data_IF_790075179828
#
_entry.id   IF_790075179828
#
_cell.length_a   1.000
_cell.length_b   1.000
_cell.length_c   1.000
_cell.angle_alpha   90.00
_cell.angle_beta   90.00
_cell.angle_gamma   90.00
#
_symmetry.space_group_name_H-M   'P 1'
#
loop_
_entity.id
_entity.type
_entity.pdbx_description
1 polymer ?
#
# COMPACT_ATOMS: atom_id res chain seq x y z
N UNK A 1 4.36 10.95 -25.39
CA UNK A 1 4.70 10.15 -24.56
C UNK A 1 3.79 9.24 -24.17
N UNK A 2 4.49 8.20 -22.65
CA UNK A 2 4.26 7.08 -21.87
C UNK A 2 3.57 7.98 -20.90
N UNK A 3 2.03 7.52 -20.71
CA UNK A 3 2.17 8.44 -19.12
C UNK A 3 2.93 7.40 -18.16
N UNK A 4 3.16 8.19 -17.02
CA UNK A 4 3.12 7.62 -15.60
C UNK A 4 2.40 7.11 -15.17
N UNK A 5 2.41 5.23 -15.26
CA UNK A 5 1.54 4.33 -14.70
C UNK A 5 1.48 4.16 -13.28
N UNK A 6 0.48 4.96 -12.49
CA UNK A 6 0.04 4.59 -11.55
C UNK A 6 -1.04 3.52 -11.52
N UNK A 7 -1.12 2.69 -10.96
CA UNK A 7 -2.04 1.50 -11.17
C UNK A 7 -3.53 2.14 -10.42
N UNK A 8 -3.91 3.60 -11.06
CA UNK A 8 -5.41 4.05 -10.82
C UNK A 8 -6.56 3.10 -11.51
N UNK A 9 -7.38 2.36 -10.88
CA UNK A 9 -8.58 1.57 -11.70
C UNK A 9 -9.24 2.68 -12.64
N UNK A 10 -9.67 2.60 -14.05
CA UNK A 10 -10.48 3.24 -14.10
C UNK A 10 -11.94 3.28 -13.74
N UNK A 11 -12.61 4.38 -13.41
CA UNK A 11 -13.84 4.60 -13.37
C UNK A 11 -15.02 4.28 -13.93
N UNK A 12 -16.12 3.30 -12.97
CA UNK A 12 -17.61 3.92 -12.73
C UNK A 12 -17.99 2.75 -12.18
N UNK A 13 -19.06 2.91 -11.21
CA UNK A 13 -20.64 2.73 -10.59
C UNK A 13 -20.90 1.42 -9.81
N UNK A 14 -21.15 1.17 -8.68
CA UNK A 14 -22.24 0.26 -8.08
C UNK A 14 -22.60 -0.59 -8.65
N UNK A 15 -22.23 -1.88 -8.66
CA UNK A 15 -22.96 -2.91 -8.44
C UNK A 15 -22.75 -4.18 -7.62
N UNK A 16 -23.36 -4.75 -6.42
CA UNK A 16 -23.37 -6.06 -5.51
C UNK A 16 -22.14 -6.49 -5.58
N UNK A 17 -21.11 -6.53 -4.51
CA UNK A 17 -20.41 -7.47 -4.17
C UNK A 17 -20.49 -9.02 -4.17
N UNK A 18 -20.44 -9.76 -4.74
CA UNK A 18 -20.45 -11.22 -4.54
C UNK A 18 -20.03 -11.94 -3.00
N UNK A 19 -20.98 -12.79 -2.60
CA UNK A 19 -20.99 -13.16 -1.25
C UNK A 19 -19.56 -14.23 -1.17
N UNK A 20 -18.88 -13.69 -0.81
CA UNK A 20 -17.76 -14.92 -0.70
C UNK A 20 -17.48 -14.76 1.30
N UNK A 21 -18.26 -15.74 1.64
CA UNK A 21 -18.15 -15.30 3.23
C UNK A 21 -16.18 -15.53 3.78
N UNK A 22 -16.44 -13.82 4.17
CA UNK A 22 -15.38 -13.17 4.68
C UNK A 22 -14.94 -14.36 5.97
N UNK A 23 -13.87 -14.79 6.58
CA UNK A 23 -13.61 -14.93 7.72
C UNK A 23 -13.88 -13.70 8.57
N UNK A 24 -14.78 -14.64 9.57
CA UNK A 24 -15.07 -13.82 10.79
C UNK A 24 -14.01 -12.94 11.66
N UNK A 25 -13.87 -11.73 11.42
CA UNK A 25 -12.33 -10.88 11.80
C UNK A 25 -12.48 -11.07 13.57
N UNK A 26 -11.79 -10.92 14.36
CA UNK A 26 -12.46 -11.20 15.87
C UNK A 26 -12.31 -9.50 16.46
N UNK A 27 -13.14 -8.78 15.65
CA UNK A 27 -12.82 -6.70 15.84
C UNK A 27 -14.46 -6.78 15.81
N UNK A 28 -14.73 -5.96 16.62
CA UNK A 28 -16.18 -5.44 16.66
C UNK A 28 -16.05 -3.87 15.96
N UNK A 29 -17.30 -3.58 14.88
CA UNK A 29 -17.48 -2.53 14.49
C UNK A 29 -17.92 -1.22 15.03
N UNK A 30 -16.76 -0.15 14.92
CA UNK A 30 -17.57 1.18 15.95
C UNK A 30 -17.26 2.30 15.00
N UNK A 31 -18.15 3.26 14.85
CA UNK A 31 -18.19 4.49 14.40
C UNK A 31 -18.03 5.61 15.10
N UNK A 32 -17.24 7.17 15.11
CA UNK A 32 -16.83 7.82 15.73
C UNK A 32 -17.17 9.06 14.74
N UNK A 33 -18.21 10.11 15.49
CA UNK A 33 -18.23 11.16 15.18
C UNK A 33 -17.49 12.01 14.88
N UNK A 34 -16.81 12.48 13.84
CA UNK A 34 -15.60 13.24 13.41
C UNK A 34 -16.16 14.53 12.85
N UNK A 35 -15.04 15.33 12.96
CA UNK A 35 -15.02 16.48 12.37
C UNK A 35 -14.34 16.41 10.60
N UNK A 36 -15.54 16.86 10.23
CA UNK A 36 -14.96 17.10 8.89
C UNK A 36 -13.88 17.84 8.01
N UNK A 37 -13.47 18.92 9.07
CA UNK A 37 -12.46 20.12 8.49
C UNK A 37 -11.81 20.15 9.74
N UNK A 38 -10.68 20.18 9.87
CA UNK A 38 -9.47 19.87 11.32
C UNK A 38 -8.71 21.58 11.49
N UNK A 39 -9.20 22.32 10.12
CA UNK A 39 -8.13 22.87 9.72
C UNK A 39 -8.77 24.39 9.31
N UNK A 40 -9.96 24.38 9.63
CA UNK A 40 -10.60 25.64 8.94
C UNK A 40 -11.64 25.75 10.31
N UNK A 41 -12.57 27.06 10.29
CA UNK A 41 -13.45 26.81 10.97
C UNK A 41 -14.56 28.22 10.31
N UNK A 42 -14.87 28.01 9.67
CA UNK A 42 -15.93 28.02 9.12
C UNK A 42 -16.91 27.28 9.60
N UNK A 43 -18.57 27.94 8.89
CA UNK A 43 -19.51 26.95 9.98
C UNK A 43 -19.70 25.72 9.36
N UNK A 44 -19.34 25.80 8.37
CA UNK A 44 -19.60 24.15 7.36
C UNK A 44 -18.07 23.07 8.07
N UNK A 45 -16.87 23.71 8.73
CA UNK A 45 -16.09 22.66 9.08
C UNK A 45 -16.42 21.91 10.41
N UNK A 46 -17.29 22.13 10.97
CA UNK A 46 -18.02 21.17 12.19
C UNK A 46 -18.81 20.87 12.09
N UNK A 47 -19.03 20.30 10.63
CA UNK A 47 -20.12 19.15 10.08
C UNK A 47 -19.71 18.22 10.69
N UNK A 48 -19.97 16.81 11.38
CA UNK A 48 -19.78 15.66 11.35
C UNK A 48 -19.43 14.68 10.31
N UNK A 49 -18.76 13.64 10.44
CA UNK A 49 -19.01 12.61 9.09
C UNK A 49 -18.82 11.02 10.32
N UNK A 50 -18.97 10.13 9.60
CA UNK A 50 -19.10 8.81 11.06
C UNK A 50 -17.96 8.00 10.37
N UNK A 51 -16.66 8.39 11.47
CA UNK A 51 -15.54 7.75 10.94
C UNK A 51 -15.37 5.91 11.30
N UNK A 52 -15.50 5.20 10.29
CA UNK A 52 -15.20 3.79 10.83
C UNK A 52 -13.89 3.34 11.84
N UNK A 53 -13.81 2.43 12.99
CA UNK A 53 -13.14 1.85 13.31
C UNK A 53 -13.17 0.45 14.18
N UNK A 54 -12.45 -0.35 14.20
CA UNK A 54 -12.68 -1.75 14.62
C UNK A 54 -11.43 -1.97 15.90
N UNK A 55 -12.53 -2.59 16.96
CA UNK A 55 -11.90 -2.97 18.11
C UNK A 55 -12.05 -4.36 18.25
N UNK A 56 -10.83 -4.98 18.96
CA UNK A 56 -10.10 -6.10 19.48
C UNK A 56 -10.18 -6.08 20.75
N UNK A 57 -10.64 -6.04 22.08
CA UNK A 57 -10.09 -6.24 23.35
C UNK A 57 -9.86 -7.35 24.10
N UNK A 58 -9.75 -8.51 23.45
CA UNK A 58 -9.81 -10.25 24.19
C UNK A 58 -8.61 -10.08 25.23
N UNK A 59 -7.64 -8.95 25.13
CA UNK A 59 -6.57 -9.42 25.80
C UNK A 59 -6.28 -8.29 26.82
N UNK A 60 -7.45 -7.16 26.74
CA UNK A 60 -7.30 -5.93 26.99
C UNK A 60 -7.25 -5.76 28.86
N UNK A 61 -7.25 -4.50 29.31
CA UNK A 61 -7.21 -4.22 30.54
C UNK A 61 -6.75 -2.70 30.30
N UNK A 62 -7.70 -2.23 31.28
CA UNK A 62 -7.29 -0.22 31.81
C UNK A 62 -5.87 -0.37 32.16
N UNK A 63 -5.37 0.63 31.59
CA UNK A 63 -4.09 0.89 31.62
C UNK A 63 -2.76 0.44 30.83
N UNK A 64 -3.55 -0.46 30.11
CA UNK A 64 -2.23 -1.51 29.15
C UNK A 64 -2.35 -0.96 27.81
N UNK A 65 -1.58 -1.29 27.44
CA UNK A 65 -1.40 -0.46 25.45
C UNK A 65 -2.25 -0.44 24.85
N UNK A 66 -2.21 0.64 23.53
CA UNK A 66 -3.17 0.41 22.66
C UNK A 66 -2.51 0.80 21.73
N UNK A 67 -2.62 -0.29 20.47
CA UNK A 67 -2.14 -0.61 19.44
C UNK A 67 -3.11 -0.23 18.54
N UNK A 68 -3.03 0.79 17.55
CA UNK A 68 -2.92 1.32 16.44
C UNK A 68 -2.70 0.91 15.10
N UNK A 69 -3.58 0.47 14.16
CA UNK A 69 -3.19 0.92 13.06
C UNK A 69 -3.85 1.83 12.54
N UNK A 70 -3.02 2.84 11.37
CA UNK A 70 -3.56 3.78 11.22
C UNK A 70 -4.18 3.51 9.77
N UNK A 71 -5.22 3.36 9.64
CA UNK A 71 -5.66 3.11 7.87
C UNK A 71 -5.41 3.63 7.15
N UNK A 72 -4.95 2.98 5.90
CA UNK A 72 -4.32 3.79 4.37
C UNK A 72 -5.67 3.63 3.56
N UNK A 73 -5.55 3.34 1.99
CA UNK A 73 -6.06 3.56 0.56
C UNK A 73 -6.60 2.16 0.60
N UNK A 74 -8.00 1.87 1.71
CA UNK A 74 -8.67 0.80 1.27
C UNK A 74 -9.66 0.78 2.18
N UNK A 75 -10.28 -0.25 2.58
CA UNK A 75 -11.33 -1.04 3.40
C UNK A 75 -10.72 -1.01 4.42
N UNK A 76 -11.09 -0.70 6.08
CA UNK A 76 -10.48 -1.32 7.14
C UNK A 76 -10.27 -2.45 7.59
N UNK A 77 -11.37 -3.38 7.06
CA UNK A 77 -11.54 -4.74 7.51
C UNK A 77 -10.45 -5.96 6.23
N UNK A 78 -9.76 -5.40 5.37
CA UNK A 78 -9.07 -5.77 4.40
C UNK A 78 -7.54 -5.84 5.03
N UNK A 79 -7.08 -4.58 5.65
CA UNK A 79 -5.72 -4.51 6.54
C UNK A 79 -5.86 -5.55 7.59
N UNK A 80 -7.24 -5.29 8.18
CA UNK A 80 -7.17 -6.14 10.01
C UNK A 80 -7.55 -7.72 9.43
N UNK A 81 -7.37 -7.88 8.60
CA UNK A 81 -8.00 -9.59 8.07
C UNK A 81 -6.16 -9.55 7.16
N UNK A 82 -5.55 -8.68 6.98
CA UNK A 82 -3.89 -9.03 6.41
C UNK A 82 -2.82 -8.32 7.39
N UNK A 83 -2.83 -7.83 8.74
CA UNK A 83 -1.94 -7.56 9.88
C UNK A 83 -2.16 -8.03 10.89
N UNK A 84 -1.65 -9.41 10.83
CA UNK A 84 -2.51 -10.83 11.85
C UNK A 84 -1.21 -10.54 12.88
N UNK A 85 0.32 -9.38 12.28
CA UNK A 85 1.02 -9.71 13.48
C UNK A 85 0.56 -8.68 14.66
N UNK A 86 -0.39 -8.07 14.65
CA UNK A 86 -0.98 -7.25 15.70
C UNK A 86 -1.90 -7.93 16.71
N UNK A 87 -2.33 -8.70 15.98
CA UNK A 87 -3.15 -9.64 16.65
C UNK A 87 -2.21 -11.17 18.02
N UNK A 88 -1.16 -11.58 16.96
CA UNK A 88 0.22 -12.29 17.25
C UNK A 88 0.98 -11.38 18.94
N UNK A 89 0.55 -10.23 18.35
CA UNK A 89 1.98 -9.64 19.73
C UNK A 89 0.77 -9.17 20.80
N UNK A 90 -0.57 -8.89 20.59
CA UNK A 90 -1.64 -8.83 21.86
C UNK A 90 -1.42 -9.13 22.94
N UNK A 91 -1.41 -10.34 22.84
CA UNK A 91 -1.56 -11.56 24.08
C UNK A 91 -0.48 -10.84 25.06
N UNK A 92 0.57 -10.76 24.45
CA UNK A 92 1.82 -10.50 25.05
C UNK A 92 1.57 -9.08 25.95
N UNK A 93 1.28 -8.46 24.98
CA UNK A 93 1.63 -6.76 25.51
C UNK A 93 0.29 -6.97 26.52
N UNK A 94 -1.04 -7.19 26.26
CA UNK A 94 -2.09 -7.39 26.45
C UNK A 94 -2.60 -5.68 26.16
N UNK A 95 -2.45 -6.12 24.97
CA UNK A 95 -2.83 -4.81 24.25
C UNK A 95 -4.33 -4.67 23.96
N UNK A 96 -4.75 -3.13 23.75
CA UNK A 96 -6.23 -2.72 22.63
C UNK A 96 -5.65 -3.02 21.50
N UNK A 97 -6.79 -3.85 21.09
CA UNK A 97 -6.25 -3.19 18.86
C UNK A 97 -7.22 -2.60 18.71
N UNK A 98 -6.91 -1.00 17.86
CA UNK A 98 -7.60 -0.45 17.09
C UNK A 98 -6.91 -0.36 15.43
N UNK A 99 -8.22 -0.26 14.67
CA UNK A 99 -7.85 -0.16 13.48
C UNK A 99 -8.55 0.92 12.94
N UNK A 100 -8.50 1.74 12.55
CA UNK A 100 -8.73 3.26 12.44
C UNK A 100 -9.03 3.13 11.06
N UNK A 101 -10.11 3.26 10.18
CA UNK A 101 -10.51 3.57 8.43
C UNK A 101 -9.88 5.21 7.90
N UNK A 102 -9.13 5.01 6.90
CA UNK A 102 -9.09 6.38 6.83
C UNK A 102 -10.69 7.13 6.11
N UNK A 103 -10.21 8.08 6.58
CA UNK A 103 -11.52 8.91 5.54
C UNK A 103 -11.55 9.25 4.33
N UNK A 104 -12.68 9.14 3.22
CA UNK A 104 -12.54 8.92 2.10
C UNK A 104 -12.52 7.52 1.45
N UNK A 105 -12.16 6.70 2.81
CA UNK A 105 -12.43 5.20 2.31
C UNK A 105 -13.20 4.49 2.90
N UNK A 106 -13.92 2.75 2.54
CA UNK A 106 -14.69 1.81 2.85
C UNK A 106 -15.62 2.62 3.34
N UNK A 107 -16.48 2.48 4.60
CA UNK A 107 -17.26 3.43 4.89
C UNK A 107 -16.97 4.61 5.66
N UNK A 108 -16.12 5.30 5.72
CA UNK A 108 -15.78 6.59 6.31
C UNK A 108 -15.71 7.91 5.52
N UNK A 109 -17.07 8.20 4.72
CA UNK A 109 -16.93 8.60 3.47
C UNK A 109 -17.95 10.08 4.31
N UNK A 110 -16.92 11.33 4.28
CA UNK A 110 -17.99 12.43 4.86
C UNK A 110 -18.77 13.21 4.11
N UNK A 111 -19.04 12.90 2.80
CA UNK A 111 -20.55 13.41 1.83
C UNK A 111 -21.04 12.06 1.72
N UNK A 112 -21.01 11.01 2.22
CA UNK A 112 -21.90 9.71 2.04
C UNK A 112 -21.46 9.57 0.59
N UNK A 113 -22.38 9.29 -0.48
CA UNK A 113 -21.68 8.94 -1.96
C UNK A 113 -21.57 10.20 -2.74
N UNK A 114 -21.37 10.97 -2.39
CA UNK A 114 -21.19 12.64 -3.04
C UNK A 114 -19.65 12.68 -2.50
N UNK A 115 -19.14 11.85 -1.96
CA UNK A 115 -17.71 12.29 -1.15
C UNK A 115 -16.95 12.19 -2.46
N UNK A 116 -16.82 11.97 -3.44
CA UNK A 116 -15.87 11.52 -4.75
C UNK A 116 -16.45 12.23 -6.57
N UNK A 117 -17.77 13.08 -5.88
CA UNK A 117 -18.36 14.09 -6.73
C UNK A 117 -17.86 15.56 -7.19
N UNK A 118 -17.11 15.98 -6.66
CA UNK A 118 -16.23 17.11 -7.02
C UNK A 118 -15.01 17.28 -6.23
N UNK A 119 -14.09 17.90 -6.87
CA UNK A 119 -12.59 18.79 -6.03
C UNK A 119 -13.24 19.35 -5.09
N UNK A 120 -14.27 19.61 -4.34
CA UNK A 120 -14.77 20.46 -3.63
C UNK A 120 -15.02 19.66 -2.33
N UNK A 121 -16.12 18.39 -2.89
CA UNK A 121 -16.11 17.56 -1.48
C UNK A 121 -14.48 16.50 -1.30
N UNK A 122 -14.14 16.17 -2.67
CA UNK A 122 -12.30 15.81 -2.10
C UNK A 122 -11.54 16.72 -1.65
N UNK A 123 -11.58 18.02 -1.68
CA UNK A 123 -10.51 18.77 -1.30
C UNK A 123 -10.26 18.18 0.66
N UNK A 124 -11.37 17.68 1.33
CA UNK A 124 -11.02 17.16 2.44
C UNK A 124 -10.18 15.87 2.63
N UNK A 125 -9.80 14.90 1.61
CA UNK A 125 -8.95 14.48 1.46
C UNK A 125 -7.48 14.55 1.56
N UNK A 126 -6.60 14.34 2.30
CA UNK A 126 -5.51 14.76 2.33
C UNK A 126 -4.99 13.99 3.58
N UNK A 127 -3.42 13.86 3.57
CA UNK A 127 -2.78 13.10 4.92
C UNK A 127 -3.07 14.23 6.40
N UNK A 128 -2.55 15.40 6.55
CA UNK A 128 -2.60 15.64 8.05
C UNK A 128 -4.33 15.68 8.28
N UNK A 129 -5.71 15.65 7.51
CA UNK A 129 -6.97 15.36 8.17
C UNK A 129 -7.27 13.91 8.58
N UNK A 130 -6.38 13.26 7.54
CA UNK A 130 -6.54 11.83 8.29
C UNK A 130 -5.22 11.67 9.36
N UNK A 131 -4.49 12.27 10.01
CA UNK A 131 -3.39 12.32 11.01
C UNK A 131 -4.30 12.66 12.23
N UNK A 132 -4.82 14.69 11.89
CA UNK A 132 -5.73 15.13 13.15
C UNK A 132 -7.17 13.44 12.82
N UNK A 133 -7.23 13.52 11.91
CA UNK A 133 -8.90 12.33 12.62
C UNK A 133 -7.98 11.13 13.47
N UNK A 134 -7.23 10.55 13.34
CA UNK A 134 -6.69 9.40 14.27
C UNK A 134 -6.44 10.25 15.42
N UNK A 135 -6.04 11.57 15.62
CA UNK A 135 -5.30 11.97 16.81
C UNK A 135 -6.59 12.28 17.90
N UNK A 136 -7.46 12.69 17.05
CA UNK A 136 -8.90 12.90 17.88
C UNK A 136 -9.30 11.86 18.28
N UNK A 137 -9.67 10.75 17.12
CA UNK A 137 -10.36 9.50 17.61
C UNK A 137 -9.76 8.81 18.55
N UNK A 138 -8.25 8.56 18.62
CA UNK A 138 -7.05 8.04 19.65
C UNK A 138 -7.75 8.58 21.18
N UNK A 139 -7.19 10.24 21.53
CA UNK A 139 -7.97 10.77 22.11
C UNK A 139 -9.38 10.01 22.83
N UNK A 140 -9.85 10.69 22.59
CA UNK A 140 -11.63 10.31 23.05
C UNK A 140 -11.71 8.75 23.02
N UNK A 141 -11.00 7.81 22.69
CA UNK A 141 -11.24 6.61 22.24
C UNK A 141 -10.54 6.24 24.37
N UNK A 142 -9.46 7.59 24.49
CA UNK A 142 -9.02 7.00 26.14
C UNK A 142 -9.61 7.19 26.90
N UNK A 143 -10.05 8.66 26.50
CA UNK A 143 -11.32 9.03 27.64
C UNK A 143 -12.59 8.07 27.73
N UNK A 144 -13.22 7.73 26.82
CA UNK A 144 -14.07 6.81 26.74
C UNK A 144 -13.86 5.68 28.05
N UNK A 145 -13.10 4.99 27.56
CA UNK A 145 -11.97 4.05 28.33
C UNK A 145 -11.40 4.18 29.78
N UNK A 146 -11.56 5.48 30.05
CA UNK A 146 -10.88 5.84 31.49
C UNK A 146 -9.74 5.36 31.62
N UNK A 147 -8.61 5.87 30.49
CA UNK A 147 -7.36 4.96 30.69
C UNK A 147 -6.70 5.80 29.86
N UNK A 148 -6.42 7.06 30.14
CA UNK A 148 -5.72 8.47 29.64
C UNK A 148 -4.18 8.26 29.33
N UNK A 149 -4.09 7.37 30.66
CA UNK A 149 -2.32 6.77 30.92
C UNK A 149 -1.71 5.59 29.79
N UNK A 150 -2.65 4.77 29.39
CA UNK A 150 -2.69 3.78 28.49
C UNK A 150 -1.51 4.06 27.35
N UNK A 151 -0.54 3.80 27.07
CA UNK A 151 0.84 4.23 25.98
C UNK A 151 -0.18 4.06 24.70
N UNK A 152 0.07 4.59 23.43
CA UNK A 152 -0.16 4.22 22.08
C UNK A 152 0.69 3.84 21.03
N UNK A 153 1.36 2.62 20.62
CA UNK A 153 2.04 2.26 19.49
C UNK A 153 1.31 2.16 18.06
N UNK A 154 1.21 2.85 17.34
CA UNK A 154 1.00 3.21 15.96
C UNK A 154 1.46 2.23 15.00
N UNK A 155 1.01 1.31 13.96
CA UNK A 155 1.46 0.68 12.89
C UNK A 155 1.06 1.10 11.63
N UNK A 156 1.87 0.67 10.93
CA UNK A 156 0.78 0.63 8.86
C UNK A 156 1.85 0.39 8.09
N UNK A 157 1.61 -0.42 7.03
CA UNK A 157 1.97 -0.96 5.84
C UNK A 157 1.96 0.18 4.51
N UNK A 158 2.93 0.53 4.18
CA UNK A 158 2.79 0.91 2.71
C UNK A 158 2.41 2.98 3.38
N UNK A 159 1.57 3.36 2.76
CA UNK A 159 1.22 4.44 2.78
C UNK A 159 0.74 4.20 4.26
N UNK A 160 0.16 3.28 4.52
CA UNK A 160 -0.18 3.20 6.45
C UNK A 160 0.95 3.84 7.37
N UNK A 161 2.20 2.98 6.62
CA UNK A 161 3.82 3.47 7.63
C UNK A 161 3.77 4.33 7.24
N UNK A 162 3.56 5.53 6.24
CA UNK A 162 3.82 6.93 6.02
C UNK A 162 3.05 7.43 6.99
N UNK A 163 1.99 7.29 7.25
CA UNK A 163 0.91 7.77 8.35
C UNK A 163 1.35 7.52 9.83
N UNK A 164 1.61 6.53 9.65
CA UNK A 164 2.55 5.83 11.49
C UNK A 164 3.07 6.84 11.87
N UNK A 165 4.27 6.47 10.77
CA UNK A 165 6.00 7.45 10.78
C UNK A 165 5.48 8.99 11.36
N UNK A 166 4.34 9.58 10.37
CA UNK A 166 4.35 11.13 10.29
C UNK A 166 3.45 11.65 11.37
N UNK A 167 2.68 10.21 12.09
CA UNK A 167 1.49 10.58 13.12
C UNK A 167 2.81 10.80 14.22
N UNK A 168 3.64 9.85 14.20
CA UNK A 168 4.73 9.38 15.61
C UNK A 168 5.55 10.89 15.80
N UNK A 169 6.00 11.74 14.37
CA UNK A 169 6.27 12.67 13.89
C UNK A 169 5.86 13.97 14.86
N UNK A 170 4.25 14.28 14.43
CA UNK A 170 3.66 15.58 14.65
C UNK A 170 2.78 14.96 15.83
N UNK A 171 2.54 13.90 16.22
CA UNK A 171 1.53 13.71 17.64
C UNK A 171 2.40 12.95 18.54
N UNK A 172 3.56 13.14 19.34
CA UNK A 172 4.62 12.50 19.90
C UNK A 172 3.43 12.63 21.38
N UNK A 173 2.98 13.11 21.89
CA UNK A 173 2.41 13.16 23.01
C UNK A 173 0.89 12.66 23.12
N UNK A 174 0.34 11.99 21.80
CA UNK A 174 -0.30 11.16 21.55
C UNK A 174 0.07 9.58 21.68
N UNK A 175 0.89 9.28 20.45
CA UNK A 175 1.82 7.78 20.65
C UNK A 175 3.01 7.91 20.39
N UNK A 176 3.71 6.92 21.58
CA UNK A 176 5.15 6.96 22.33
C UNK A 176 5.73 6.21 21.11
N UNK A 177 5.68 5.41 19.99
CA UNK A 177 5.80 5.00 19.11
C UNK A 177 5.39 4.32 17.37
N UNK A 178 5.83 4.76 16.80
CA UNK A 178 5.50 3.68 15.48
C UNK A 178 6.34 2.70 14.85
N UNK A 179 5.77 2.02 14.46
CA UNK A 179 6.07 0.54 13.54
C UNK A 179 5.52 0.83 12.07
N UNK A 180 6.61 1.61 11.35
CA UNK A 180 6.36 1.41 9.65
C UNK A 180 6.75 0.97 9.17
N UNK A 181 5.94 0.16 8.62
CA UNK A 181 6.41 -1.41 7.73
C UNK A 181 6.12 -0.77 6.17
N UNK A 182 7.54 -0.88 4.91
CA UNK A 182 7.79 -0.82 3.91
C UNK A 182 7.26 0.43 3.71
N UNK A 183 7.74 1.45 4.49
CA UNK A 183 6.88 3.28 4.12
C UNK A 183 7.54 3.88 3.13
N UNK A 184 7.28 4.38 2.20
CA UNK A 184 8.09 5.16 1.29
C UNK A 184 8.46 6.43 1.16
N UNK A 185 8.98 6.51 2.57
CA UNK A 185 8.38 7.96 3.01
C UNK A 185 9.74 9.12 2.20
N UNK A 186 10.71 8.42 1.10
CA UNK A 186 11.58 9.03 0.73
C UNK A 186 11.79 8.92 -0.83
N UNK A 187 10.10 8.46 -1.37
CA UNK A 187 9.79 8.42 -2.64
C UNK A 187 8.54 9.84 -3.30
N UNK A 188 9.28 10.60 -3.30
CA UNK A 188 9.27 12.15 -3.62
C UNK A 188 10.46 13.04 -4.34
N UNK A 189 9.62 14.30 -4.71
CA UNK A 189 10.72 15.07 -5.49
C UNK A 189 11.95 14.26 -6.16
N UNK A 190 13.53 14.63 -5.67
CA UNK A 190 14.62 13.99 -6.61
C UNK A 190 15.42 13.08 -5.26
N UNK A 191 14.54 12.59 -4.22
CA UNK A 191 15.08 12.52 -2.87
C UNK A 191 15.65 10.67 -3.01
N UNK A 192 15.35 10.44 -4.09
CA UNK A 192 15.68 8.87 -4.67
C UNK A 192 15.80 8.98 -6.23
N UNK A 193 16.35 7.72 -7.04
CA UNK A 193 16.15 7.79 -8.47
C UNK A 193 14.99 7.13 -8.77
N UNK A 194 14.11 8.10 -9.37
CA UNK A 194 12.73 7.84 -10.42
C UNK A 194 12.43 6.36 -10.57
N UNK A 195 14.10 5.81 -11.39
CA UNK A 195 13.64 4.49 -11.25
C UNK A 195 13.70 3.33 -10.54
N UNK A 196 14.05 4.01 -9.39
CA UNK A 196 13.99 2.84 -8.48
C UNK A 196 13.36 1.80 -8.29
N UNK A 197 12.10 2.12 -8.35
CA UNK A 197 10.51 0.90 -7.88
C UNK A 197 10.56 0.29 -9.13
N UNK A 198 10.67 0.47 -10.24
CA UNK A 198 10.57 -0.63 -11.77
C UNK A 198 11.69 -1.15 -11.71
N UNK A 199 13.28 -0.47 -11.63
CA UNK A 199 14.55 -1.43 -11.18
C UNK A 199 14.26 -2.30 -10.30
N UNK A 200 13.77 -2.27 -9.46
CA UNK A 200 13.72 -3.49 -8.19
C UNK A 200 12.63 -4.25 -8.61
N UNK A 201 11.26 -4.12 -9.14
CA UNK A 201 10.58 -5.08 -9.76
C UNK A 201 11.28 -5.79 -10.97
N UNK A 202 11.84 -4.88 -11.89
CA UNK A 202 12.74 -6.04 -12.62
C UNK A 202 13.84 -6.89 -11.80
N UNK A 203 15.03 -6.33 -10.67
CA UNK A 203 15.54 -7.07 -9.92
C UNK A 203 14.95 -8.75 -9.63
N UNK A 204 13.77 -8.34 -8.68
CA UNK A 204 13.27 -9.61 -8.22
C UNK A 204 13.22 -10.76 -9.48
N UNK A 205 12.67 -10.48 -10.58
CA UNK A 205 12.06 -11.24 -11.30
C UNK A 205 13.46 -11.78 -12.18
N UNK A 206 14.96 -11.02 -12.57
CA UNK A 206 15.70 -11.47 -13.03
C UNK A 206 17.02 -12.47 -11.70
N UNK A 207 16.90 -12.08 -10.65
CA UNK A 207 17.38 -12.74 -9.48
C UNK A 207 16.71 -14.15 -9.15
N UNK A 208 15.50 -14.50 -9.57
CA UNK A 208 14.95 -15.76 -9.95
C UNK A 208 15.47 -16.41 -11.23
N UNK A 209 15.40 -15.63 -12.25
CA UNK A 209 16.03 -16.46 -13.97
C UNK A 209 16.02 -15.27 -14.57
N UNK A 210 17.09 -15.02 -15.21
CA UNK A 210 17.13 -14.32 -16.35
C UNK A 210 16.70 -14.49 -17.81
N UNK A 211 16.31 -15.64 -17.81
CA UNK A 211 15.37 -15.99 -18.81
C UNK A 211 13.64 -15.05 -18.81
N UNK A 212 13.73 -15.59 -17.72
CA UNK A 212 12.36 -15.01 -17.44
C UNK A 212 12.51 -13.50 -17.37
N UNK A 213 13.42 -12.66 -16.69
CA UNK A 213 13.50 -11.43 -17.30
C UNK A 213 13.30 -11.13 -18.59
N UNK A 214 14.21 -11.68 -19.49
CA UNK A 214 14.56 -11.23 -21.15
C UNK A 214 13.25 -11.69 -21.98
N UNK A 215 12.57 -12.40 -21.27
CA UNK A 215 11.01 -12.97 -22.00
C UNK A 215 10.17 -11.97 -21.48
N UNK A 216 10.06 -11.37 -20.13
CA UNK A 216 9.16 -10.55 -20.04
C UNK A 216 9.38 -9.01 -20.98
N UNK A 217 10.36 -8.65 -20.96
CA UNK A 217 11.32 -7.23 -21.62
C UNK A 217 11.10 -7.47 -22.88
N UNK A 218 11.38 -8.32 -23.81
CA UNK A 218 11.05 -8.76 -25.47
C UNK A 218 9.24 -8.58 -25.21
N UNK A 219 8.84 -9.39 -24.72
CA UNK A 219 6.81 -9.19 -24.82
C UNK A 219 6.82 -8.46 -25.10
N UNK A 220 7.01 -7.25 -24.91
CA UNK A 220 6.24 -5.64 -24.71
C UNK A 220 6.85 -4.93 -26.42
N UNK A 221 8.13 -6.06 -26.82
CA UNK A 221 8.02 -5.44 -28.37
C UNK A 221 7.65 -6.33 -29.46
N UNK A 222 6.97 -7.49 -28.68
CA UNK A 222 5.68 -8.14 -29.48
C UNK A 222 4.65 -7.79 -29.36
N UNK A 223 4.45 -7.41 -28.27
CA UNK A 223 2.68 -6.40 -28.22
C UNK A 223 2.49 -5.10 -28.64
N UNK A 224 4.01 -4.47 -28.82
CA UNK A 224 3.61 -3.34 -29.65
C UNK A 224 3.70 -3.28 -31.22
N UNK A 225 4.16 -4.68 -31.62
CA UNK A 225 4.39 -5.14 -33.02
C UNK A 225 3.15 -5.48 -33.34
N UNK A 226 2.26 -6.22 -32.57
CA UNK A 226 0.80 -6.92 -32.39
C UNK A 226 -0.12 -5.64 -32.70
N UNK A 227 -0.37 -4.49 -31.85
CA UNK A 227 -0.77 -3.36 -31.66
C UNK A 227 -1.08 -2.63 -33.14
N UNK A 228 -0.05 -2.72 -33.92
CA UNK A 228 -0.49 -1.78 -35.15
C UNK A 228 -0.86 -2.72 -36.65
N UNK A 229 -1.71 -3.58 -35.92
CA UNK A 229 -1.61 -4.76 -36.81
C UNK A 229 -3.38 -4.90 -37.06
N UNK A 230 -3.94 -4.36 -38.14
CA UNK A 230 -5.72 -4.31 -38.25
C UNK A 230 -6.31 -5.23 -37.49
N UNK A 231 -5.34 -6.52 -37.36
CA UNK A 231 -6.71 -7.57 -36.52
C UNK A 231 -6.06 -7.78 -35.16
N UNK A 232 -5.25 -6.35 -34.74
CA UNK A 232 -4.57 -6.70 -33.11
C UNK A 232 -5.89 -6.46 -32.03
N UNK A 233 -6.93 -5.88 -31.81
CA UNK A 233 -7.38 -6.18 -31.14
C UNK A 233 -8.61 -7.70 -30.66
N UNK A 234 -8.34 -8.44 -31.86
CA UNK A 234 -8.73 -9.95 -31.93
C UNK A 234 -8.21 -11.02 -31.34
N UNK A 235 -6.53 -10.38 -32.30
CA UNK A 235 -5.39 -11.26 -32.26
C UNK A 235 -5.12 -11.63 -30.28
N UNK A 236 -5.04 -10.21 -30.08
CA UNK A 236 -4.75 -10.26 -28.42
C UNK A 236 -6.24 -10.72 -27.56
N UNK A 237 -7.33 -10.46 -27.85
CA UNK A 237 -8.49 -10.84 -26.81
C UNK A 237 -8.31 -12.18 -27.24
N UNK A 238 -8.10 -12.86 -28.05
CA UNK A 238 -7.40 -14.36 -28.67
C UNK A 238 -6.43 -15.32 -27.59
N UNK A 239 -5.35 -14.31 -27.45
CA UNK A 239 -4.01 -14.47 -27.16
C UNK A 239 -4.19 -14.35 -25.54
N UNK A 240 -4.72 -13.57 -24.81
CA UNK A 240 -5.12 -13.03 -23.09
C UNK A 240 -6.78 -13.97 -22.86
N UNK A 241 -7.36 -15.05 -23.67
CA UNK A 241 -8.48 -15.81 -23.11
C UNK A 241 -9.29 -14.48 -22.85
N UNK A 242 -9.74 -13.47 -23.51
CA UNK A 242 -10.41 -12.31 -22.72
C UNK A 242 -11.67 -12.80 -22.65
N UNK A 243 -12.98 -12.16 -21.65
CA UNK A 243 -14.20 -13.03 -21.90
C UNK A 243 -15.12 -12.27 -22.44
N UNK A 244 -14.54 -10.88 -23.34
CA UNK A 244 -15.23 -9.21 -23.82
C UNK A 244 -14.21 -9.13 -25.22
N UNK A 245 -14.52 -9.16 -26.19
CA UNK A 245 -13.15 -8.49 -27.20
C UNK A 245 -12.96 -7.51 -26.30
N UNK A 246 -11.81 -7.37 -26.50
CA UNK A 246 -10.53 -5.57 -25.89
C UNK A 246 -11.39 -4.78 -27.10
N UNK A 247 -11.82 -3.24 -26.16
CA UNK A 247 -11.26 -2.05 -26.93
C UNK A 247 -10.16 -1.21 -27.16
N UNK A 248 -9.25 -1.68 -26.13
CA UNK A 248 -7.83 -0.62 -26.07
C UNK A 248 -6.79 -1.85 -26.23
N UNK A 249 -5.55 -1.89 -26.92
CA UNK A 249 -4.53 -2.69 -26.92
C UNK A 249 -3.52 -2.14 -25.44
N UNK A 250 -3.55 -1.38 -24.76
CA UNK A 250 -3.52 -0.63 -23.61
C UNK A 250 -3.87 -1.30 -22.54
N UNK A 251 -5.28 -1.70 -22.96
CA UNK A 251 -5.69 -2.99 -21.40
C UNK A 251 -5.19 -3.95 -21.39
N UNK A 252 -4.85 -4.31 -22.54
CA UNK A 252 -3.57 -5.92 -22.33
C UNK A 252 -2.55 -5.59 -22.05
N UNK A 253 -1.66 -4.24 -22.27
CA UNK A 253 -0.22 -4.45 -22.16
C UNK A 253 -0.54 -3.95 -20.05
N UNK A 254 -1.44 -3.13 -19.61
CA UNK A 254 -1.65 -2.81 -18.34
C UNK A 254 -1.86 -3.94 -17.90
N UNK A 255 -2.93 -5.15 -18.13
CA UNK A 255 -2.75 -5.68 -17.09
C UNK A 255 -1.58 -6.35 -17.52
N UNK A 256 -1.04 -6.82 -17.89
CA UNK A 256 0.48 -7.54 -17.86
C UNK A 256 1.27 -7.00 -16.65
N UNK A 257 1.80 -5.54 -17.20
CA UNK A 257 2.04 -4.48 -16.10
C UNK A 257 1.87 -5.03 -14.66
N UNK A 258 0.25 -4.89 -14.30
CA UNK A 258 -0.21 -5.06 -13.23
C UNK A 258 0.30 -6.51 -12.49
N UNK A 259 0.23 -7.69 -13.43
CA UNK A 259 0.68 -8.76 -12.76
C UNK A 259 2.02 -8.72 -12.47
N UNK A 260 2.98 -8.47 -13.13
CA UNK A 260 4.13 -8.08 -12.81
C UNK A 260 4.72 -7.24 -11.53
N UNK A 261 4.07 -6.02 -11.34
CA UNK A 261 4.65 -5.31 -10.59
C UNK A 261 3.87 -6.08 -8.73
N UNK A 262 2.67 -5.92 -8.92
CA UNK A 262 1.70 -6.71 -8.09
C UNK A 262 2.12 -7.87 -7.20
N UNK A 263 2.86 -9.14 -8.19
CA UNK A 263 3.10 -10.30 -8.11
C UNK A 263 4.95 -10.29 -7.85
N UNK A 264 5.53 -8.88 -8.01
CA UNK A 264 6.90 -8.68 -6.46
C UNK A 264 6.19 -8.01 -5.46
N UNK A 265 5.81 -7.32 -5.43
CA UNK A 265 5.30 -6.41 -4.06
C UNK A 265 4.56 -7.64 -3.01
N UNK A 266 4.00 -8.74 -3.73
CA UNK A 266 3.25 -9.92 -2.43
C UNK A 266 4.17 -10.69 -2.78
N UNK A 267 5.71 -10.83 -3.22
CA UNK A 267 6.05 -12.27 -2.98
C UNK A 267 6.30 -12.80 -1.84
N UNK A 268 5.64 -13.23 -1.13
CA UNK A 268 5.59 -13.78 0.24
C UNK A 268 6.33 -15.16 -0.17
N UNK A 269 6.74 -15.21 1.17
CA UNK A 269 7.38 -17.30 1.46
C UNK A 269 6.16 -17.85 1.91
N UNK A 270 5.03 -17.17 2.18
CA UNK A 270 3.89 -17.96 2.44
C UNK A 270 2.69 -17.88 1.69
N UNK A 271 1.62 -18.53 1.34
CA UNK A 271 0.61 -18.46 0.88
C UNK A 271 -0.20 -16.95 1.34
N UNK A 272 -0.77 -15.84 0.07
CA UNK A 272 -0.95 -15.16 0.68
C UNK A 272 -2.20 -14.73 0.02
N UNK A 273 -3.62 -13.94 0.60
CA UNK A 273 -4.10 -13.41 -0.01
C UNK A 273 -5.19 -11.94 0.31
N UNK A 274 -4.07 -11.13 -0.43
CA UNK A 274 -4.02 -9.60 -0.12
C UNK A 274 -4.17 -8.99 -1.45
N UNK A 275 -3.22 -9.10 -2.26
CA UNK A 275 -3.94 -8.43 -3.71
C UNK A 275 -4.79 -9.28 -4.55
N UNK A 276 -4.32 -10.67 -4.44
CA UNK A 276 -5.15 -11.85 -5.16
C UNK A 276 -4.63 -12.82 -4.29
N UNK A 277 -5.21 -13.74 -4.50
CA UNK A 277 -4.41 -14.80 -3.38
C UNK A 277 -3.71 -15.77 -4.60
N UNK A 278 -2.78 -16.08 -3.64
CA UNK A 278 -1.55 -16.28 -4.32
C UNK A 278 -0.61 -17.21 -3.54
N UNK A 279 0.37 -18.06 -4.44
CA UNK A 279 1.28 -19.11 -3.53
C UNK A 279 2.29 -18.70 -3.07
N UNK A 280 3.10 -18.82 -2.17
CA UNK A 280 4.64 -18.89 -1.15
C UNK A 280 5.21 -18.54 -3.01
N UNK A 281 5.89 -17.37 -2.87
CA UNK A 281 7.00 -17.31 -4.16
C UNK A 281 6.29 -17.28 -5.49
N UNK A 282 5.48 -16.23 -5.55
CA UNK A 282 4.98 -16.09 -7.01
C UNK A 282 5.74 -15.48 -7.80
N UNK A 283 6.77 -14.83 -7.85
CA UNK A 283 7.54 -14.32 -8.43
C UNK A 283 8.44 -15.59 -9.64
N UNK A 284 8.69 -16.70 -8.31
CA UNK A 284 9.57 -18.27 -8.42
C UNK A 284 8.27 -19.00 -9.56
N UNK A 285 7.27 -19.14 -9.63
CA UNK A 285 6.24 -19.32 -9.80
C UNK A 285 6.26 -19.09 -10.93
N UNK A 286 6.56 -17.78 -11.55
CA UNK A 286 5.79 -17.28 -12.92
C UNK A 286 7.01 -17.23 -13.38
N UNK A 287 8.22 -17.39 -13.57
CA UNK A 287 9.40 -17.74 -14.15
C UNK A 287 9.59 -18.98 -14.37
N UNK A 288 9.36 -20.02 -13.25
CA UNK A 288 8.81 -21.22 -13.70
C UNK A 288 8.00 -21.75 -15.11
N UNK A 289 7.04 -21.13 -15.02
CA UNK A 289 5.80 -20.88 -16.12
C UNK A 289 6.54 -20.69 -17.45
N UNK A 290 7.30 -19.30 -17.24
CA UNK A 290 8.01 -18.90 -18.38
C UNK A 290 9.08 -20.01 -18.71
N UNK A 291 10.32 -20.19 -18.10
CA UNK A 291 11.24 -21.20 -18.54
C UNK A 291 10.49 -22.69 -19.08
N UNK A 292 9.70 -23.34 -18.56
CA UNK A 292 8.75 -24.68 -19.19
C UNK A 292 8.64 -24.40 -20.46
N UNK A 293 7.95 -23.30 -20.95
CA UNK A 293 6.78 -23.38 -22.37
C UNK A 293 8.23 -23.71 -23.62
N UNK A 294 8.13 -24.23 -24.22
CA UNK A 294 8.62 -24.62 -25.47
C UNK A 294 9.47 -23.34 -26.09
N UNK A 295 10.60 -23.28 -27.20
CA UNK A 295 11.44 -22.65 -27.60
C UNK A 295 10.22 -21.92 -28.80
N UNK A 296 9.65 -22.49 -29.51
CA UNK A 296 8.37 -22.23 -30.48
C UNK A 296 7.21 -21.63 -30.25
N UNK A 297 7.29 -21.18 -28.72
CA UNK A 297 6.28 -20.27 -28.46
C UNK A 297 6.82 -18.56 -28.53
N UNK A 298 5.69 -17.72 -28.82
CA UNK A 298 6.39 -16.27 -28.75
C UNK A 298 6.33 -15.82 -27.12
N UNK A 299 7.02 -15.07 -27.04
CA UNK A 299 7.85 -14.13 -25.69
C UNK A 299 6.16 -13.72 -25.17
N UNK A 300 5.19 -13.00 -25.41
CA UNK A 300 4.24 -12.27 -25.17
C UNK A 300 3.22 -13.61 -24.95
N UNK A 301 3.10 -14.71 -25.54
CA UNK A 301 2.31 -16.29 -24.65
C UNK A 301 2.85 -16.56 -23.70
N UNK A 302 4.11 -16.83 -23.50
CA UNK A 302 4.94 -16.86 -21.86
C UNK A 302 4.88 -15.90 -21.11
N UNK A 303 4.81 -14.61 -20.99
CA UNK A 303 4.58 -13.34 -20.31
C UNK A 303 2.51 -13.91 -19.86
N UNK A 304 2.14 -13.58 -21.25
CA UNK A 304 0.71 -13.92 -20.81
C UNK A 304 0.69 -15.21 -19.66
N UNK A 305 1.31 -16.18 -20.05
CA UNK A 305 0.89 -17.61 -19.44
C UNK A 305 1.44 -17.78 -17.50
N UNK A 306 2.75 -16.49 -17.40
CA UNK A 306 2.91 -16.11 -16.21
C UNK A 306 2.12 -15.70 -15.67
N UNK A 307 1.92 -14.16 -16.26
CA UNK A 307 0.84 -13.32 -15.59
C UNK A 307 -0.46 -13.71 -15.84
N UNK A 308 -0.85 -14.99 -16.01
CA UNK A 308 -2.41 -15.60 -16.01
C UNK A 308 -2.44 -16.06 -13.90
N UNK A 309 -1.12 -16.31 -13.73
CA UNK A 309 -1.22 -17.19 -12.21
C UNK A 309 -1.50 -15.40 -11.11
N UNK A 310 -1.34 -14.81 -11.55
CA UNK A 310 -1.41 -13.93 -10.64
C UNK A 310 -3.12 -13.47 -10.52
N UNK A 311 -3.95 -13.77 -11.80
CA UNK A 311 -5.37 -13.75 -11.71
C UNK A 311 -6.22 -15.12 -11.75
N UNK A 312 -5.24 -15.98 -11.84
CA UNK A 312 -6.23 -16.98 -12.02
C UNK A 312 -5.23 -18.59 -11.03
N UNK A 313 -5.10 -17.75 -10.37
CA UNK A 313 -4.74 -18.94 -9.27
C UNK A 313 -5.21 -20.02 -8.89
N UNK A 314 -6.27 -19.86 -8.11
CA UNK A 314 -7.09 -20.77 -7.98
C UNK A 314 -7.73 -21.55 -9.04
N UNK A 315 -7.45 -21.76 -10.40
CA UNK A 315 -7.84 -22.11 -12.09
C UNK A 315 -9.47 -22.49 -11.87
N UNK A 316 -10.48 -21.40 -11.35
CA UNK A 316 -11.80 -21.43 -11.50
C UNK A 316 -12.06 -20.50 -12.74
N UNK A 317 -11.19 -19.62 -13.28
CA UNK A 317 -11.49 -18.96 -14.33
C UNK A 317 -11.01 -18.94 -15.99
N UNK A 318 -12.36 -19.33 -16.56
CA UNK A 318 -12.03 -19.95 -17.84
C UNK A 318 -11.45 -19.30 -19.02
N UNK A 319 -12.08 -17.88 -18.52
CA UNK A 319 -11.73 -16.24 -19.50
C UNK A 319 -11.42 -15.00 -18.40
N UNK A 320 -10.47 -14.27 -18.94
CA UNK A 320 -10.15 -13.01 -18.34
C UNK A 320 -11.17 -11.75 -18.56
N UNK A 321 -11.50 -10.74 -17.51
CA UNK A 321 -12.23 -9.51 -17.38
C UNK A 321 -10.78 -8.84 -17.20
N UNK A 322 -10.75 -8.49 -18.64
CA UNK A 322 -9.49 -7.17 -18.75
C UNK A 322 -9.60 -5.80 -18.42
N UNK A 323 -10.89 -5.53 -19.08
CA UNK A 323 -11.55 -4.15 -18.92
C UNK A 323 -12.61 -3.93 -18.05
N UNK A 324 -12.59 -2.96 -17.38
CA UNK A 324 -14.55 -2.91 -16.36
C UNK A 324 -14.18 -3.54 -15.60
N UNK A 325 -13.03 -4.12 -15.43
CA UNK A 325 -13.00 -4.27 -13.69
C UNK A 325 -13.38 -3.36 -12.68
N UNK A 326 -14.06 -4.08 -11.60
CA UNK A 326 -14.25 -3.00 -10.22
C UNK A 326 -13.24 -3.09 -9.48
N UNK A 327 -12.49 -2.06 -8.79
CA UNK A 327 -11.39 -2.26 -7.59
C UNK A 327 -12.25 -3.10 -6.69
N UNK A 328 -12.08 -4.52 -6.04
CA UNK A 328 -12.62 -4.95 -5.13
C UNK A 328 -11.65 -4.03 -3.62
N UNK A 329 -11.16 -3.65 -3.66
CA UNK A 329 -10.56 -3.07 -2.50
C UNK A 329 -10.40 -1.66 -2.01
N UNK A 330 -11.09 -1.04 -3.03
CA UNK A 330 -11.72 0.16 -2.76
C UNK A 330 -10.61 1.50 -2.92
N UNK A 331 -9.59 1.59 -3.75
CA UNK A 331 -8.50 2.48 -3.71
C UNK A 331 -8.69 3.94 -4.62
N UNK A 332 -10.40 4.40 -4.51
CA UNK A 332 -10.75 5.23 -5.91
C UNK A 332 -10.54 6.81 -5.15
N UNK A 333 -10.32 6.50 -4.00
CA UNK A 333 -9.76 8.17 -3.30
C UNK A 333 -8.16 8.09 -3.53
N UNK A 334 -7.03 7.19 -3.88
CA UNK A 334 -5.80 7.52 -4.17
C UNK A 334 -5.53 8.30 -5.58
N UNK A 335 -6.12 7.98 -6.56
CA UNK A 335 -5.91 8.75 -7.66
C UNK A 335 -6.03 10.20 -7.41
N UNK A 336 -7.03 11.05 -6.44
CA UNK A 336 -6.81 12.42 -5.71
C UNK A 336 -5.61 12.56 -5.24
N UNK A 337 -5.64 11.41 -3.91
CA UNK A 337 -4.17 11.97 -3.26
C UNK A 337 -3.23 11.84 -4.20
N UNK A 338 -2.71 11.39 -5.56
CA UNK A 338 -1.92 11.61 -5.90
C UNK A 338 -1.75 12.54 -6.94
N UNK A 339 -2.77 13.25 -7.38
CA UNK A 339 -2.92 14.12 -7.80
C UNK A 339 -2.85 15.71 -7.02
N UNK A 340 -2.96 15.48 -5.87
CA UNK A 340 -2.72 16.59 -4.73
C UNK A 340 -1.42 16.88 -4.19
N UNK A 341 -1.44 15.82 -3.05
CA UNK A 341 0.02 15.89 -2.30
C UNK A 341 1.01 14.34 -2.62
N UNK A 342 0.37 13.59 -2.65
CA UNK A 342 0.93 12.40 -3.08
C UNK A 342 1.75 12.27 -4.36
N UNK A 343 2.50 13.17 -4.93
CA UNK A 343 3.45 13.09 -6.17
C UNK A 343 4.96 12.49 -5.94
N UNK A 344 4.76 11.59 -6.71
CA UNK A 344 5.70 10.13 -6.35
C UNK A 344 6.07 10.15 -7.58
N UNK A 345 7.43 10.94 -8.18
CA UNK A 345 7.62 10.53 -9.36
C UNK A 345 8.30 8.96 -9.80
N UNK A 346 8.03 8.41 -11.23
CA UNK A 346 8.35 6.91 -10.80
C UNK A 346 8.75 7.11 -12.35
N UNK A 347 9.45 6.14 -13.30
CA UNK A 347 10.46 5.74 -14.25
C UNK A 347 11.02 4.87 -14.82
N UNK A 348 10.94 4.31 -15.94
CA UNK A 348 11.45 3.05 -16.08
C UNK A 348 13.25 2.99 -17.04
N UNK A 349 14.09 2.95 -16.68
CA UNK A 349 15.03 2.82 -16.96
C UNK A 349 15.31 2.13 -18.08
N UNK A 350 16.65 2.05 -19.29
CA UNK A 350 16.98 0.80 -19.94
C UNK A 350 17.34 -0.57 -19.56
N UNK A 351 17.49 -0.44 -18.20
CA UNK A 351 17.79 -1.69 -17.69
C UNK A 351 16.35 -2.52 -17.18
N UNK A 352 15.49 -1.54 -16.71
CA UNK A 352 13.96 -2.28 -16.98
C UNK A 352 13.53 -3.57 -17.42
N UNK A 353 12.71 -4.07 -17.02
CA UNK A 353 11.73 -5.30 -17.85
C UNK A 353 11.07 -4.56 -18.52
N UNK A 354 10.35 -3.79 -17.72
CA UNK A 354 9.31 -2.58 -18.52
C UNK A 354 9.95 -1.77 -20.00
N UNK A 355 9.11 -1.11 -20.44
CA UNK A 355 9.05 0.10 -21.74
C UNK A 355 10.02 1.25 -20.85
N UNK A 356 11.03 1.66 -21.88
CA UNK A 356 11.25 2.42 -21.37
C UNK A 356 10.57 3.89 -20.83
N UNK A 357 10.64 4.86 -20.00
CA UNK A 357 9.83 5.87 -19.81
C UNK A 357 10.05 6.64 -18.68
N UNK A 358 9.69 8.07 -19.28
CA UNK A 358 10.25 9.46 -18.42
C UNK A 358 8.76 9.64 -17.66
N UNK A 359 9.21 10.82 -17.01
CA UNK A 359 8.20 11.69 -16.17
C UNK A 359 8.21 13.32 -16.20
N UNK A 360 6.71 13.71 -16.69
CA UNK A 360 7.35 15.03 -16.84
C UNK A 360 6.26 15.81 -15.87
N UNK A 361 6.33 16.97 -15.23
CA UNK A 361 5.56 17.40 -13.83
C UNK A 361 4.21 18.19 -14.96
N UNK A 362 4.79 18.91 -16.13
CA UNK A 362 3.67 19.45 -16.79
C UNK A 362 2.48 18.52 -17.05
N UNK A 363 3.01 17.27 -17.75
CA UNK A 363 1.72 16.85 -18.85
C UNK A 363 1.27 16.04 -17.13
N UNK A 364 1.69 15.56 -16.18
CA UNK A 364 1.15 14.84 -14.86
C UNK A 364 0.66 16.03 -14.36
N UNK A 365 0.43 17.35 -14.58
CA UNK A 365 -0.12 18.59 -13.72
C UNK A 365 -1.52 18.36 -14.81
N UNK A 366 -1.43 18.70 -16.05
CA UNK A 366 -2.53 18.91 -16.81
C UNK A 366 -3.56 17.87 -17.03
N UNK A 367 -2.75 16.29 -16.88
CA UNK A 367 -4.04 14.99 -16.29
C UNK A 367 -4.86 15.55 -15.21
N UNK A 368 -3.81 15.86 -13.71
CA UNK A 368 -4.67 15.97 -12.62
C UNK A 368 -5.56 17.72 -12.62
N UNK A 369 -5.34 18.29 -13.89
CA UNK A 369 -6.54 19.66 -14.24
C UNK A 369 -7.35 19.19 -14.82
N UNK A 370 -7.23 18.16 -15.65
CA UNK A 370 -8.61 18.05 -16.86
C UNK A 370 -9.62 16.80 -15.75
N UNK A 371 -8.87 16.05 -15.07
CA UNK A 371 -9.55 14.91 -14.44
C UNK A 371 -10.10 15.59 -13.04
N UNK A 372 -9.86 16.62 -12.15
CA UNK A 372 -10.22 17.01 -11.19
C UNK A 372 -10.15 18.35 -10.83
N UNK A 373 -9.67 19.46 -11.72
CA UNK A 373 -9.62 20.79 -11.95
C UNK A 373 -8.63 21.13 -11.03
N UNK A 374 -7.90 20.67 -10.54
CA UNK A 374 -6.83 21.20 -9.66
C UNK A 374 -5.56 20.72 -10.26
N UNK A 375 -4.72 21.72 -9.64
CA UNK A 375 -2.97 21.44 -10.04
C UNK A 375 -2.64 20.65 -8.52
N UNK A 376 -1.23 19.61 -8.81
CA UNK A 376 -0.39 18.89 -7.92
C UNK A 376 0.25 19.94 -7.00
N UNK A 377 0.48 19.32 -5.62
CA UNK A 377 1.81 20.02 -5.31
C UNK A 377 2.84 18.96 -4.71
N UNK A 378 3.58 19.18 -5.77
CA UNK A 378 5.19 18.05 -5.69
C UNK A 378 5.80 18.16 -4.43
N UNK A 379 5.66 19.52 -3.81
CA UNK A 379 6.78 19.68 -2.60
C UNK A 379 5.83 19.65 -1.60
N UNK A 380 4.89 19.22 -1.25
CA UNK A 380 4.45 19.37 -0.59
C UNK A 380 4.41 18.50 0.89
N UNK A 381 4.42 17.22 0.76
CA UNK A 381 4.96 15.65 1.44
C UNK A 381 6.31 16.60 2.19
N UNK A 382 7.10 17.07 1.47
CA UNK A 382 8.44 17.11 1.59
C UNK A 382 8.52 18.19 2.17
N UNK A 383 8.02 19.50 2.25
CA UNK A 383 7.61 20.24 3.36
C UNK A 383 6.95 19.77 4.48
N UNK A 384 5.67 19.54 4.18
CA UNK A 384 5.47 18.79 5.83
C UNK A 384 5.64 18.13 6.62
N UNK A 385 6.90 17.13 6.37
CA UNK A 385 7.44 16.05 6.59
C UNK A 385 8.42 15.80 6.80
N UNK A 386 9.22 16.93 6.10
CA UNK A 386 10.66 17.10 6.43
C UNK A 386 11.66 16.93 5.28
N UNK A 387 11.16 15.99 3.92
CA UNK A 387 11.76 15.91 2.65
C UNK A 387 13.36 15.90 2.60
N UNK A 388 13.89 16.66 1.73
CA UNK A 388 15.58 16.73 1.68
C UNK A 388 16.28 16.26 2.58
N UNK A 389 16.25 16.63 4.39
CA UNK A 389 16.81 16.66 4.87
C UNK A 389 16.15 15.74 6.13
N UNK A 390 15.55 14.27 5.74
CA UNK A 390 14.90 13.82 6.74
C UNK A 390 15.62 13.24 7.45
N UNK A 391 16.74 12.66 7.17
CA UNK A 391 17.63 12.25 8.12
C UNK A 391 17.96 12.97 8.91
N UNK A 392 18.82 14.09 8.64
CA UNK A 392 19.07 15.35 9.46
C UNK A 392 17.87 16.01 10.64
N UNK A 393 16.48 15.91 10.05
CA UNK A 393 15.60 16.17 10.91
C UNK A 393 15.26 15.16 12.12
N UNK A 394 14.84 13.72 11.54
CA UNK A 394 14.55 12.82 12.51
C UNK A 394 15.81 12.98 13.54
N UNK A 395 17.35 12.53 12.95
CA UNK A 395 18.26 12.73 13.99
C UNK A 395 17.57 13.64 15.18
N UNK A 396 17.94 14.70 14.74
CA UNK A 396 17.13 15.47 16.01
C UNK A 396 16.00 15.85 16.92
N UNK A 397 15.19 15.42 16.16
CA UNK A 397 14.03 15.92 16.86
C UNK A 397 13.02 14.47 16.94
N UNK A 398 13.23 13.08 15.88
CA UNK A 398 12.41 12.76 15.99
C UNK A 398 12.42 11.56 16.92
N UNK A 399 11.62 10.38 17.77
CA UNK A 399 12.20 9.82 18.34
C UNK A 399 11.77 8.57 18.10
N UNK A 400 11.63 7.13 18.78
CA UNK A 400 10.76 5.78 18.45
C UNK A 400 10.00 5.60 17.35
N UNK A 401 11.12 5.64 15.82
CA UNK A 401 10.42 5.10 14.94
C UNK A 401 11.03 3.78 14.30
N UNK A 402 9.98 2.92 14.05
CA UNK A 402 10.85 1.32 13.40
C UNK A 402 10.40 1.83 11.94
N UNK A 403 11.51 1.56 10.84
CA UNK A 403 11.34 1.63 9.67
C UNK A 403 11.71 0.22 9.28
N UNK A 404 10.81 -0.41 8.90
CA UNK A 404 10.67 -2.39 8.53
C UNK A 404 10.92 -2.28 7.06
N UNK A 405 11.65 -2.98 6.27
CA UNK A 405 11.74 -3.13 4.63
C UNK A 405 12.12 -3.91 4.26
N UNK A 406 11.62 -4.85 3.58
CA UNK A 406 12.16 -6.26 3.01
C UNK A 406 12.52 -5.66 1.46
N UNK A 407 13.89 -6.25 0.86
CA UNK A 407 14.74 -5.71 -0.25
C UNK A 407 14.14 -6.69 -1.49
N UNK A 408 12.85 -7.46 -1.10
CA UNK A 408 12.10 -7.77 -2.47
C UNK A 408 11.16 -7.03 -2.48
N UNK A 409 10.88 -5.87 -1.63
CA UNK A 409 9.53 -4.86 -2.13
C UNK A 409 10.24 -3.91 -2.81
N UNK A 410 9.45 -3.61 -3.85
CA UNK A 410 9.96 -2.58 -4.79
C UNK A 410 9.64 -1.17 -4.28
N UNK A 411 8.63 -0.75 -3.20
CA UNK A 411 8.89 0.10 -2.15
C UNK A 411 9.93 0.25 -0.98
N UNK A 412 10.65 -0.43 -1.13
CA UNK A 412 11.80 -0.31 -0.44
C UNK A 412 12.65 0.61 -0.53
N UNK A 413 13.09 0.85 -1.73
CA UNK A 413 13.99 2.14 -2.29
C UNK A 413 13.45 3.37 -1.88
N UNK A 414 12.37 3.59 -2.01
CA UNK A 414 11.79 4.66 -1.13
C UNK A 414 11.49 4.77 0.25
N UNK A 415 12.28 4.04 1.00
CA UNK A 415 12.19 3.73 2.17
C UNK A 415 12.92 4.22 3.40
N UNK A 416 13.02 3.99 4.31
CA UNK A 416 14.36 4.50 5.37
C UNK A 416 15.21 2.93 5.86
N UNK A 417 16.11 2.84 5.12
CA UNK A 417 17.46 1.69 4.84
C UNK A 417 18.39 1.57 5.72
N UNK A 418 18.40 2.99 7.04
CA UNK A 418 19.81 2.90 7.78
C UNK A 418 18.81 3.43 8.98
N UNK A 419 19.71 3.43 9.96
CA UNK A 419 19.11 3.65 11.77
C UNK A 419 19.52 5.56 11.46
N UNK A 420 18.65 6.36 11.52
CA UNK A 420 18.92 7.49 11.81
C UNK A 420 19.46 8.13 13.04
N UNK A 421 18.77 7.26 14.44
CA UNK A 421 19.09 7.61 16.04
C UNK A 421 19.40 6.42 16.65
N UNK A 422 19.51 6.45 17.78
CA UNK A 422 19.48 5.00 18.82
C UNK A 422 17.85 4.57 18.80
N UNK A 423 17.00 5.39 18.70
CA UNK A 423 15.57 5.15 18.93
C UNK A 423 15.05 5.37 17.46
N UNK A 424 15.25 5.82 16.35
CA UNK A 424 15.26 5.91 15.19
C UNK A 424 15.78 4.67 13.77
N UNK A 425 15.40 3.64 14.05
CA UNK A 425 15.80 2.14 13.40
C UNK A 425 15.22 1.86 12.49
N UNK A 426 16.29 1.15 11.13
CA UNK A 426 16.07 0.79 10.19
C UNK A 426 16.32 -0.74 10.46
N UNK A 427 14.77 -1.72 10.34
CA UNK A 427 14.83 -2.97 10.09
C UNK A 427 15.26 -3.51 8.54
N UNK A 428 15.99 -3.72 7.91
CA UNK A 428 16.19 -4.09 6.66
C UNK A 428 16.63 -5.67 6.40
N UNK A 429 15.45 -6.28 5.96
CA UNK A 429 15.94 -7.80 5.39
C UNK A 429 16.19 -7.85 4.16
N UNK A 430 17.40 -8.76 3.68
CA UNK A 430 17.67 -9.05 2.32
C UNK A 430 16.32 -9.71 1.52
N UNK A 431 15.55 -10.38 1.56
CA UNK A 431 14.28 -11.55 1.91
C UNK A 431 13.19 -10.20 2.28
N UNK A 432 11.95 -10.54 2.00
CA UNK A 432 10.90 -10.35 1.95
C UNK A 432 10.31 -9.39 1.36
N UNK A 433 8.61 -9.11 0.65
CA UNK A 433 8.36 -8.43 0.27
C UNK A 433 7.40 -6.94 0.88
N UNK A 434 6.50 -6.33 0.14
CA UNK A 434 5.76 -5.76 1.00
C UNK A 434 5.34 -5.75 2.13
N UNK A 435 5.57 -5.18 3.54
CA UNK A 435 5.36 -5.40 4.84
C UNK A 435 4.98 -6.97 5.31
N UNK A 436 6.00 -7.25 4.77
CA UNK A 436 5.55 -8.96 4.67
C UNK A 436 5.36 -9.50 6.69
N UNK A 437 6.28 -8.74 7.42
CA UNK A 437 6.47 -8.62 9.29
C UNK A 437 5.20 -8.86 9.41
N UNK A 438 4.17 -8.08 8.54
CA UNK A 438 2.84 -7.68 9.37
C UNK A 438 1.53 -8.65 9.54
N UNK A 439 2.57 -9.65 8.17
CA UNK A 439 1.20 -11.02 7.69
C UNK A 439 1.37 -11.89 9.37
N UNK A 440 0.20 -12.68 9.59
CA UNK A 440 0.21 -13.62 10.73
C UNK A 440 1.58 -14.90 10.70
N UNK A 441 1.87 -14.64 11.75
CA UNK A 441 2.96 -15.79 12.17
C UNK A 441 2.56 -17.47 11.52
N UNK A 442 2.83 -17.86 10.93
CA UNK A 442 3.03 -19.47 10.35
C UNK A 442 4.01 -20.25 10.93
N UNK A 443 4.01 -21.60 10.96
CA UNK A 443 5.17 -22.32 10.94
C UNK A 443 5.95 -23.00 9.37
N UNK A 444 5.38 -21.97 8.86
CA UNK A 444 6.00 -21.49 7.41
C UNK A 444 6.88 -20.75 7.32
N UNK A 445 6.54 -20.22 8.29
CA UNK A 445 7.96 -18.74 8.26
C UNK A 445 9.63 -18.94 8.36
N UNK A 446 10.00 -18.20 7.11
CA UNK A 446 11.30 -18.42 7.22
C UNK A 446 12.44 -17.84 8.73
N UNK A 447 13.42 -18.34 9.24
CA UNK A 447 14.11 -17.93 10.12
C UNK A 447 14.13 -16.54 10.46
N UNK A 448 14.59 -15.75 9.30
CA UNK A 448 15.07 -14.47 9.20
C UNK A 448 13.17 -13.34 9.60
N UNK A 449 12.70 -13.84 9.02
CA UNK A 449 10.99 -13.26 9.39
C UNK A 449 10.81 -13.47 10.50
N UNK A 450 10.98 -14.55 11.19
CA UNK A 450 10.53 -14.59 12.45
C UNK A 450 11.64 -13.80 13.49
N UNK A 451 13.12 -13.88 12.84
CA UNK A 451 13.99 -12.57 13.89
C UNK A 451 13.78 -11.46 13.81
N UNK A 452 13.16 -10.69 12.68
CA UNK A 452 12.83 -9.35 12.25
C UNK A 452 11.44 -9.05 13.09
N UNK A 453 10.52 -10.26 13.22
CA UNK A 453 9.46 -9.49 14.23
C UNK A 453 9.74 -9.61 15.47
N UNK A 454 10.90 -10.37 15.74
CA UNK A 454 11.04 -10.91 17.77
C UNK A 454 11.98 -9.08 17.59
N UNK A 455 12.81 -8.82 16.57
CA UNK A 455 12.96 -7.69 17.09
C UNK A 455 12.89 -6.28 16.88
N UNK A 456 11.15 -6.55 16.42
CA UNK A 456 10.17 -5.26 16.20
C UNK A 456 9.37 -5.41 17.86
N UNK A 457 9.53 -6.63 18.10
CA UNK A 457 7.98 -6.96 19.22
C UNK A 457 9.31 -6.40 20.71
N UNK A 458 10.83 -6.64 20.85
CA UNK A 458 12.16 -6.27 21.65
C UNK A 458 12.27 -4.83 21.48
N UNK A 459 11.55 -4.27 20.81
CA UNK A 459 12.10 -2.88 20.68
C UNK A 459 10.69 -2.03 21.32
N UNK A 460 9.46 -2.22 20.49
CA UNK A 460 8.11 -2.13 21.34
C UNK A 460 7.84 -2.33 22.93
N UNK A 461 8.85 -3.27 23.32
CA UNK A 461 8.27 -3.53 24.53
C UNK A 461 9.20 -2.90 25.28
N UNK A 462 11.19 -2.07 24.65
CA UNK A 462 11.61 -1.47 25.51
C UNK A 462 10.91 -0.25 25.81
N UNK A 463 10.30 0.58 24.76
CA UNK A 463 9.14 1.80 24.70
C UNK A 463 8.30 1.60 25.71
N UNK A 464 7.27 0.62 25.98
CA UNK A 464 6.28 0.63 26.53
C UNK A 464 7.43 0.43 28.36
N UNK A 465 8.79 0.06 28.44
CA UNK A 465 9.25 -0.24 29.52
C UNK A 465 9.35 1.05 30.41
N UNK A 466 10.21 2.06 29.23
CA UNK A 466 10.42 3.71 28.99
C UNK A 466 8.91 4.03 29.66
N UNK A 467 8.40 3.97 29.15
CA UNK A 467 7.20 4.76 29.34
C UNK A 467 6.67 4.62 30.74
N UNK A 468 6.28 2.90 31.16
CA UNK A 468 6.14 3.18 32.61
C UNK A 468 6.89 2.95 33.55
N UNK A 469 7.98 3.18 33.31
CA UNK A 469 8.83 3.60 34.46
C UNK A 469 8.89 5.42 34.22
N UNK A 470 8.56 6.21 33.36
CA UNK A 470 8.40 7.56 33.90
C UNK A 470 6.83 8.08 34.23
N UNK A 471 5.68 6.96 34.80
CA UNK A 471 4.58 7.41 34.97
C UNK A 471 4.85 6.88 36.70
#
# INVERSE_FOLDING_TARGET
SLPTFFPGAAYQSLIKQAKISKPKLPFKTHYFPQTLDHFTFQPKSSKLFYQKYLINSDYWRKGAPIFVYTGNEGNIEWFAANTGFMLDIAPKFKALLVFIEHRFYGKSMPFGKDSYQSAKTLGYLNSQQALADFAVLITSLKQNLSSEASPVVVFGGSYGGMLAAWFRLKYPHIAIGALASSAPILQFDKLIPWSSFYDAVSQDFKDVSLNCYQVIKGSWAELEAMSTQKQALAELSKTFRTCKSLHSTASARDWLWTAFVYTAMVNYPTKADFMKPLPAYPVQKMCKIIDKIPSGATKLSRAFAAASLYYNYSRSENCFKIEHEVDGHGLHGWDWQTCTEMVMPMTCSKESMFPPSGFDYEEFAEQCQMKYGVSPRPHWITTEFGGERIQKVLKRFGSNIIFSNGMQDPWSRGGVLKNISSSIIALVTEKGAHHVDFRSATKKDPKWLIQLRKQEVEIIQKWLNEYYADL
#
